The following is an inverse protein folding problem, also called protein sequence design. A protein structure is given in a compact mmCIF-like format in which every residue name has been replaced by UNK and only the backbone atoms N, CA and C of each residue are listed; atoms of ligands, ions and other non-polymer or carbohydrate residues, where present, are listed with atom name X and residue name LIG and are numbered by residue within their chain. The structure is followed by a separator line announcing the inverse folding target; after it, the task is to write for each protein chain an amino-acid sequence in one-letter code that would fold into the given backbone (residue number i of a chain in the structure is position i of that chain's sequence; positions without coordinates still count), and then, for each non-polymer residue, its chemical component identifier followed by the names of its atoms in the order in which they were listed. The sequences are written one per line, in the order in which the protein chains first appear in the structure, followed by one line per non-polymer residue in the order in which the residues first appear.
data_IF_344109436627
#
_entry.id   IF_344109436627
#
_cell.length_a   1.000
_cell.length_b   1.000
_cell.length_c   1.000
_cell.angle_alpha   90.00
_cell.angle_beta   90.00
_cell.angle_gamma   90.00
#
_symmetry.space_group_name_H-M   'P 1'
#
loop_
_entity.id
_entity.type
_entity.pdbx_description
1 polymer ?
#
# COMPACT_ATOMS: atom_id res chain seq x y z
N UNK A 1 3.48 -10.23 5.99
CA UNK A 1 2.29 -11.17 6.48
C UNK A 1 1.69 -10.86 7.83
N UNK A 2 0.92 -10.61 7.58
CA UNK A 2 -0.20 -10.11 8.79
C UNK A 2 -0.38 -11.04 9.87
N UNK A 3 -0.36 -12.39 9.36
CA UNK A 3 -0.30 -13.45 10.72
C UNK A 3 0.66 -13.66 11.72
N UNK A 4 1.55 -13.04 11.29
CA UNK A 4 2.63 -12.80 12.83
C UNK A 4 1.50 -12.09 14.10
N UNK A 5 0.91 -11.09 13.55
CA UNK A 5 0.51 -10.00 14.57
C UNK A 5 -0.05 -10.63 15.40
N UNK A 6 -1.35 -12.08 15.24
CA UNK A 6 -1.96 -12.94 16.06
C UNK A 6 -0.74 -13.68 16.95
N UNK A 7 -0.03 -13.77 16.60
CA UNK A 7 1.44 -14.39 17.12
C UNK A 7 2.09 -13.95 18.51
N UNK A 8 2.30 -12.30 17.88
CA UNK A 8 3.33 -11.04 18.78
C UNK A 8 2.17 -10.90 19.79
N UNK A 9 0.87 -10.61 19.29
CA UNK A 9 0.12 -10.50 20.43
C UNK A 9 -0.03 -11.56 21.59
N UNK A 10 -0.55 -12.90 20.94
CA UNK A 10 -0.40 -14.15 21.71
C UNK A 10 0.48 -14.24 22.54
N UNK A 11 1.69 -13.84 22.35
CA UNK A 11 2.92 -13.48 23.03
C UNK A 11 3.11 -12.94 23.72
N UNK A 12 2.69 -11.45 23.66
CA UNK A 12 3.14 -10.02 23.77
C UNK A 12 4.82 -9.66 23.39
N UNK A 13 4.69 -9.95 22.19
CA UNK A 13 5.73 -8.81 22.16
C UNK A 13 5.75 -8.12 20.86
N UNK A 14 6.47 -6.90 20.54
CA UNK A 14 5.99 -6.19 19.68
C UNK A 14 6.45 -6.77 18.30
N UNK A 15 5.50 -6.11 17.09
CA UNK A 15 5.73 -7.07 15.30
C UNK A 15 5.70 -5.37 14.82
N UNK A 16 6.92 -5.61 14.23
CA UNK A 16 7.39 -4.93 12.97
C UNK A 16 7.33 -5.99 11.64
N UNK A 17 6.55 -5.04 10.74
CA UNK A 17 6.09 -5.75 9.30
C UNK A 17 7.13 -4.80 8.52
N UNK A 18 7.78 -5.66 7.56
CA UNK A 18 8.51 -5.24 6.58
C UNK A 18 8.02 -5.06 5.22
N UNK A 19 7.63 -3.70 4.72
CA UNK A 19 6.95 -3.77 3.73
C UNK A 19 8.31 -3.73 2.09
N UNK A 20 7.68 -4.23 1.20
CA UNK A 20 8.63 -4.75 0.32
C UNK A 20 8.84 -3.20 -0.62
N UNK A 21 7.59 -3.10 -0.74
CA UNK A 21 7.23 -2.04 -2.28
C UNK A 21 8.11 -0.56 -1.23
N UNK A 22 7.89 0.24 -2.85
CA UNK A 22 7.86 1.78 -2.23
C UNK A 22 6.66 2.18 -1.70
N UNK A 23 6.89 3.43 -0.78
CA UNK A 23 6.00 3.72 0.40
C UNK A 23 4.96 4.04 -0.77
N UNK A 24 4.24 4.65 -1.76
CA UNK A 24 3.69 5.12 -2.49
C UNK A 24 2.95 3.73 -3.57
N UNK A 25 3.66 2.71 -3.35
CA UNK A 25 2.98 1.49 -3.51
C UNK A 25 2.05 0.91 -2.39
N UNK A 26 2.81 1.38 -1.32
CA UNK A 26 2.13 0.74 0.15
C UNK A 26 0.82 1.51 0.52
N UNK A 27 0.85 2.79 0.11
CA UNK A 27 -0.33 3.63 0.25
C UNK A 27 -1.32 3.48 -0.86
N UNK A 28 -1.01 2.70 -2.20
CA UNK A 28 -2.03 2.19 -3.37
C UNK A 28 -2.67 1.11 -2.31
N UNK A 29 -1.97 0.35 -2.15
CA UNK A 29 -2.74 -1.20 -1.01
C UNK A 29 -3.68 -0.56 -0.29
N UNK A 30 -3.12 0.59 0.66
CA UNK A 30 -4.04 1.20 1.97
C UNK A 30 -5.46 1.76 1.26
N UNK A 31 -5.39 1.97 0.43
CA UNK A 31 -6.46 2.29 -0.04
C UNK A 31 -7.36 1.54 -1.15
N UNK A 32 -7.39 0.28 -1.00
CA UNK A 32 -8.21 -0.26 -2.06
C UNK A 32 -9.60 -0.12 -1.39
N UNK A 33 -9.74 -0.86 -0.09
CA UNK A 33 -10.83 -0.49 0.02
C UNK A 33 -12.00 0.83 0.48
N UNK A 34 -11.31 1.93 0.12
CA UNK A 34 -12.09 3.25 -0.62
C UNK A 34 -12.02 2.81 -1.80
N UNK A 35 -11.44 2.18 -2.96
CA UNK A 35 -11.57 2.57 -4.05
C UNK A 35 -12.86 1.35 -4.46
N UNK A 36 -12.92 0.21 -3.64
CA UNK A 36 -14.00 -0.49 -3.64
C UNK A 36 -15.59 0.42 -2.99
N UNK A 37 -15.29 1.12 -1.97
CA UNK A 37 -16.33 1.79 -1.58
C UNK A 37 -16.90 2.94 -2.60
N UNK A 38 -15.56 3.87 -3.36
CA UNK A 38 -16.08 4.72 -4.15
C UNK A 38 -16.47 3.84 -5.46
N UNK A 39 -16.73 2.48 -5.88
CA UNK A 39 -17.17 1.95 -7.11
C UNK A 39 -16.02 1.51 -8.30
N UNK A 40 -14.94 2.11 -7.56
CA UNK A 40 -13.80 2.18 -9.05
C UNK A 40 -13.06 0.85 -9.41
N UNK A 41 -12.93 0.00 -8.14
CA UNK A 41 -12.84 -1.54 -8.35
C UNK A 41 -14.12 -1.93 -7.54
N UNK A 42 -13.91 -3.31 -8.22
CA UNK A 42 -13.77 -4.21 -9.36
C UNK A 42 -14.38 -3.73 -10.36
N UNK A 43 -14.09 -3.67 -11.16
CA UNK A 43 -14.55 -3.37 -12.43
C UNK A 43 -16.11 -4.29 -13.15
N UNK A 44 -16.29 -3.36 -14.05
CA UNK A 44 -17.83 -3.92 -14.19
C UNK A 44 -17.94 -4.69 -15.04
N UNK A 45 -16.97 -4.53 -16.09
CA UNK A 45 -16.15 -5.17 -17.16
C UNK A 45 -15.05 -5.28 -18.00
N UNK A 46 -14.43 -6.04 -18.72
CA UNK A 46 -13.32 -5.70 -19.61
C UNK A 46 -13.48 -4.32 -20.51
N UNK A 47 -14.62 -3.51 -20.77
CA UNK A 47 -14.43 -2.46 -21.39
C UNK A 47 -13.95 -1.77 -20.60
N UNK A 48 -14.04 -1.38 -19.40
CA UNK A 48 -13.16 -0.55 -18.26
C UNK A 48 -11.67 -0.53 -19.02
N UNK A 49 -11.18 -1.55 -19.15
CA UNK A 49 -9.29 -1.80 -19.31
C UNK A 49 -9.60 -0.55 -20.70
N UNK A 50 -10.30 0.09 -21.19
CA UNK A 50 -9.96 0.88 -23.09
C UNK A 50 -10.63 1.78 -23.10
N UNK A 51 -12.02 2.34 -21.82
CA UNK A 51 -13.09 3.07 -22.20
C UNK A 51 -12.53 4.54 -21.66
N UNK A 52 -11.06 4.51 -21.04
CA UNK A 52 -10.57 5.80 -20.47
C UNK A 52 -11.26 5.38 -18.75
N UNK A 53 -11.88 4.52 -18.11
CA UNK A 53 -11.93 4.29 -16.49
C UNK A 53 -10.63 4.30 -15.91
N UNK A 54 -9.72 3.55 -16.39
CA UNK A 54 -8.57 3.87 -15.82
C UNK A 54 -7.77 5.41 -15.80
N UNK A 55 -7.71 6.18 -16.41
CA UNK A 55 -7.64 7.62 -16.57
C UNK A 55 -8.21 8.42 -15.72
N UNK A 56 -9.33 7.79 -14.86
CA UNK A 56 -10.10 8.54 -13.92
C UNK A 56 -8.60 9.03 -12.94
N UNK A 57 -8.86 10.15 -12.33
CA UNK A 57 -7.66 11.27 -11.62
C UNK A 57 -8.42 10.72 -10.14
N UNK A 58 -7.37 10.69 -9.18
CA UNK A 58 -7.72 10.24 -7.76
C UNK A 58 -7.16 10.98 -6.89
N UNK A 59 -7.82 12.71 -6.33
CA UNK A 59 -7.20 13.89 -5.85
C UNK A 59 -7.31 13.17 -4.20
N UNK A 60 -7.60 12.56 -3.80
CA UNK A 60 -8.01 11.79 -2.59
C UNK A 60 -7.17 11.67 -1.38
N UNK A 61 -6.20 10.77 -2.40
CA UNK A 61 -5.00 9.25 -1.51
C UNK A 61 -3.91 10.86 -0.74
N UNK A 62 -3.11 11.31 0.24
CA UNK A 62 -2.59 11.24 1.08
C UNK A 62 -1.21 11.75 0.44
N UNK A 63 -0.74 12.59 -0.09
CA UNK A 63 0.90 12.63 -0.77
C UNK A 63 0.89 11.77 -2.30
N UNK A 64 -0.26 11.47 -3.06
CA UNK A 64 -0.93 11.36 -4.08
C UNK A 64 -1.57 11.99 -5.10
N UNK A 65 -1.45 13.21 -5.01
CA UNK A 65 -2.45 14.18 -5.78
C UNK A 65 -2.51 13.91 -7.07
N UNK A 66 -2.99 13.93 -7.79
CA UNK A 66 -3.27 13.76 -9.72
C UNK A 66 -2.70 12.58 -9.76
N UNK A 67 -2.52 11.71 -9.28
CA UNK A 67 -2.45 10.17 -9.80
C UNK A 67 -3.92 9.74 -10.95
N UNK A 68 -3.17 9.07 -11.37
CA UNK A 68 -4.54 8.06 -12.12
C UNK A 68 -4.82 7.09 -11.64
N UNK A 69 -5.88 6.24 -12.08
CA UNK A 69 -6.30 4.69 -11.57
C UNK A 69 -5.43 3.65 -11.91
N UNK A 70 -5.30 4.00 -13.29
CA UNK A 70 -3.74 3.04 -13.89
C UNK A 70 -2.57 2.91 -13.06
N UNK A 71 -1.74 4.29 -12.26
CA UNK A 71 -0.97 4.27 -11.61
C UNK A 71 -1.20 3.88 -10.63
N UNK A 72 -1.78 3.15 -10.21
CA UNK A 72 -2.11 2.39 -8.73
C UNK A 72 -1.76 1.22 -8.62
N UNK A 73 -1.09 -0.08 -7.99
CA UNK A 73 -0.90 -0.97 -8.21
C UNK A 73 -2.39 -1.76 -8.96
N UNK A 74 -1.88 -3.07 -10.40
CA UNK A 74 -2.33 -3.02 -11.06
C UNK A 74 -3.37 -3.91 -10.74
N UNK A 75 -3.69 -4.55 -9.53
CA UNK A 75 -4.42 -5.88 -8.57
C UNK A 75 -5.80 -5.33 -8.79
N UNK A 76 -6.23 -4.11 -9.05
CA UNK A 76 -7.51 -3.06 -9.32
C UNK A 76 -7.73 -3.67 -10.44
N UNK A 77 -7.20 -3.66 -11.61
CA UNK A 77 -7.76 -3.53 -12.25
C UNK A 77 -8.78 -5.52 -13.07
N UNK A 78 -9.44 -5.81 -11.85
CA UNK A 78 -9.83 -7.02 -12.22
C UNK A 78 -11.18 -6.85 -12.59
N UNK A 79 -12.18 -7.26 -13.16
CA UNK A 79 -13.55 -7.81 -12.37
C UNK A 79 -13.92 -8.69 -11.52
N UNK A 80 -13.30 -9.48 -10.60
CA UNK A 80 -13.47 -10.39 -9.78
C UNK A 80 -13.59 -9.56 -8.57
N UNK A 81 -14.75 -9.48 -7.93
CA UNK A 81 -14.98 -8.88 -6.55
C UNK A 81 -14.18 -10.30 -5.62
N UNK A 82 -13.78 -11.57 -6.03
CA UNK A 82 -13.22 -12.30 -4.99
C UNK A 82 -11.49 -12.39 -5.79
N UNK A 83 -11.28 -11.37 -5.93
CA UNK A 83 -9.80 -11.99 -6.76
C UNK A 83 -8.84 -11.67 -5.59
N UNK A 84 -8.15 -12.85 -5.66
CA UNK A 84 -7.09 -12.97 -4.27
C UNK A 84 -6.30 -11.72 -4.54
N UNK A 85 -5.49 -10.92 -5.70
CA UNK A 85 -4.81 -10.34 -5.96
C UNK A 85 -5.15 -9.09 -5.12
N UNK A 86 -6.76 -8.36 -5.62
CA UNK A 86 -7.08 -7.99 -4.94
C UNK A 86 -7.15 -7.55 -3.38
N UNK A 87 -8.14 -8.60 -3.28
CA UNK A 87 -8.63 -8.73 -1.48
C UNK A 87 -7.31 -8.73 -0.46
N UNK A 88 -6.25 -9.81 -1.04
CA UNK A 88 -4.89 -10.37 -0.22
C UNK A 88 -4.12 -8.95 0.14
N UNK A 89 -3.97 -7.90 -0.75
CA UNK A 89 -2.79 -7.07 -0.18
C UNK A 89 -3.87 -5.95 0.69
N UNK A 90 -4.89 -5.63 0.03
CA UNK A 90 -5.97 -5.02 0.99
C UNK A 90 -5.74 -5.26 2.33
N UNK A 91 -6.43 -6.52 2.73
CA UNK A 91 -6.37 -7.33 4.29
C UNK A 91 -4.77 -7.33 4.76
N UNK A 92 -3.96 -7.37 3.76
CA UNK A 92 -2.55 -7.11 4.63
C UNK A 92 -2.13 -5.20 5.09
N UNK A 93 -2.42 -5.18 4.04
CA UNK A 93 -2.42 -3.42 4.36
C UNK A 93 -3.42 -2.70 5.47
N UNK A 94 -4.72 -2.94 5.28
CA UNK A 94 -5.32 -2.45 6.79
C UNK A 94 -4.93 -3.41 7.87
N UNK A 95 -4.63 -4.73 7.85
CA UNK A 95 -3.96 -5.30 9.63
C UNK A 95 -2.70 -4.57 9.80
N UNK A 96 -1.92 -4.36 9.06
CA UNK A 96 -0.72 -3.80 9.11
C UNK A 96 -1.06 -2.19 10.19
N UNK A 97 -2.27 -2.08 10.31
CA UNK A 97 -2.43 -1.10 11.27
C UNK A 97 -2.28 -1.45 12.75
N UNK A 98 -2.29 -2.64 12.93
CA UNK A 98 -2.22 -3.73 14.41
C UNK A 98 -0.25 -3.45 15.26
N UNK A 99 0.41 -3.04 13.74
CA UNK A 99 1.55 -3.13 14.00
C UNK A 99 2.43 -2.56 14.70
N UNK A 100 3.70 -2.65 15.42
CA UNK A 100 4.49 -1.60 15.83
C UNK A 100 4.88 -0.78 15.42
N UNK A 101 5.21 -1.00 14.44
CA UNK A 101 5.95 0.08 13.35
C UNK A 101 5.64 -0.67 11.86
N UNK A 102 5.65 0.11 10.51
CA UNK A 102 5.95 -0.32 9.33
C UNK A 102 6.87 -0.20 8.94
N UNK A 103 8.34 -0.85 8.63
CA UNK A 103 9.51 -1.02 7.98
C UNK A 103 8.93 -0.51 5.84
N UNK A 104 9.74 0.61 5.68
CA UNK A 104 9.82 0.52 4.36
C UNK A 104 11.07 0.97 3.49
N UNK A 105 11.59 0.30 2.75
CA UNK A 105 12.89 0.28 1.68
C UNK A 105 12.52 1.43 0.99
N UNK A 106 12.37 2.90 1.68
CA UNK A 106 12.48 4.03 1.00
C UNK A 106 13.44 5.25 1.91
N UNK A 107 13.60 5.54 1.50
CA UNK A 107 13.87 7.41 2.17
C UNK A 107 13.26 8.32 2.11
N UNK A 108 13.35 9.76 3.19
CA UNK A 108 12.18 10.94 3.39
C UNK A 108 12.20 11.85 1.97
N UNK A 109 13.62 11.96 1.40
CA UNK A 109 13.58 12.52 0.64
C UNK A 109 13.04 12.69 -0.98
N UNK A 110 13.11 11.06 -1.06
CA UNK A 110 12.37 10.47 -2.29
C UNK A 110 10.81 10.33 -2.24
N UNK A 111 10.15 10.16 -1.14
CA UNK A 111 9.03 9.97 -0.92
C UNK A 111 8.09 10.59 -0.07
N UNK A 112 8.83 11.91 0.83
CA UNK A 112 8.29 12.35 2.08
C UNK A 112 7.10 13.08 1.87
N UNK A 113 6.35 13.40 0.87
CA UNK A 113 4.65 13.60 1.17
C UNK A 113 3.48 12.68 1.42
N UNK A 114 4.43 11.27 0.64
CA UNK A 114 3.66 10.01 0.32
C UNK A 114 3.65 8.78 2.32
N UNK A 115 4.90 9.52 2.77
CA UNK A 115 5.07 9.29 4.14
C UNK A 115 4.41 10.18 5.72
N UNK A 116 4.56 11.09 5.29
CA UNK A 116 3.77 11.80 5.77
C UNK A 116 2.54 11.13 6.06
N UNK A 117 1.49 10.92 4.68
CA UNK A 117 0.27 10.73 4.41
C UNK A 117 -0.04 9.35 5.35
N UNK A 118 0.88 8.22 5.02
CA UNK A 118 0.92 6.75 5.85
C UNK A 118 1.51 7.15 7.31
N UNK A 119 1.70 8.43 7.83
CA UNK A 119 1.87 8.51 8.83
C UNK A 119 0.90 9.00 10.12
N UNK A 120 -0.06 9.03 8.92
CA UNK A 120 -1.42 10.09 9.68
C UNK A 120 -2.22 8.83 9.78
N UNK A 121 -2.28 7.50 8.84
CA UNK A 121 -2.60 6.38 8.89
C UNK A 121 -2.27 4.77 9.93
N UNK A 122 -0.81 4.71 9.89
CA UNK A 122 -0.27 4.03 10.33
C UNK A 122 -0.09 4.33 11.94
N UNK A 123 0.23 3.78 13.08
CA UNK A 123 1.06 4.11 14.22
C UNK A 123 2.55 4.31 14.24
N UNK A 124 3.14 3.84 13.43
CA UNK A 124 4.67 4.13 13.19
C UNK A 124 5.29 3.80 11.99
N UNK A 125 5.73 4.46 11.05
CA UNK A 125 6.22 4.51 9.85
C UNK A 125 7.77 4.79 10.09
N UNK A 126 8.64 3.86 9.28
CA UNK A 126 10.17 3.82 9.64
C UNK A 126 11.34 3.51 7.71
N UNK A 127 10.94 4.88 7.48
CA UNK A 127 12.20 4.70 6.33
C UNK A 127 13.17 4.41 6.44
N UNK A 128 14.25 3.13 6.55
CA UNK A 128 15.26 2.59 6.30
C UNK A 128 16.17 2.57 4.85
N UNK A 129 15.88 2.77 3.67
CA UNK A 129 16.09 2.40 2.58
C UNK A 129 17.36 3.63 2.14
N UNK A 130 17.79 3.27 1.10
CA UNK A 130 17.92 2.44 0.47
C UNK A 130 18.57 1.05 0.73
N UNK A 131 18.06 0.06 0.96
CA UNK A 131 19.05 -1.15 1.81
C UNK A 131 20.37 -1.87 1.21
N UNK A 132 20.14 -1.56 -0.46
CA UNK A 132 21.45 -1.44 -0.78
C UNK A 132 22.83 -0.39 -0.65
N UNK A 133 22.70 0.72 -0.11
CA UNK A 133 23.58 1.19 0.04
C UNK A 133 23.85 1.32 1.32
N UNK A 134 23.16 0.43 2.26
CA UNK A 134 23.30 0.01 4.00
C UNK A 134 24.91 -1.19 3.93
N UNK A 135 25.00 -1.69 2.86
CA UNK A 135 25.73 -3.05 2.80
C UNK A 135 27.09 -2.56 2.94
N UNK A 136 28.12 -2.82 3.54
CA UNK A 136 29.55 -2.69 3.42
C UNK A 136 29.82 -3.51 2.63
N UNK A 137 31.06 -2.84 1.34
CA UNK A 137 31.94 -3.37 0.69
C UNK A 137 31.52 -3.57 -1.00
N UNK A 138 30.34 -3.15 -1.43
CA UNK A 138 30.10 -3.57 -2.98
C UNK A 138 29.88 -2.19 -3.35
N UNK A 139 30.82 -1.35 -4.00
CA UNK A 139 31.69 -0.34 -4.49
C UNK A 139 32.27 -0.31 -5.75
#
# INVERSE_FOLDING_TARGET
MSFTLDVAAELGIPDVLFWTTSACGFMGYAQYRRLIEKGLTPLKDKSYLTNGHLDTIIDWIPGMKGIRLRDLPSFIATTDPDDVMLNFPMVEAETAQRASAVILNTFDALEHEVLEGLSTIYPSICSIGPLQLLIPGEV
#
